data_IF_007252582812
#
_entry.id   IF_007252582812
#
_cell.length_a   1.000
_cell.length_b   1.000
_cell.length_c   1.000
_cell.angle_alpha   90.00
_cell.angle_beta   90.00
_cell.angle_gamma   90.00
#
_symmetry.space_group_name_H-M   'P 1'
#
loop_
_entity.id
_entity.type
_entity.pdbx_description
1 polymer ?
#
# COMPACT_ATOMS: atom_id res chain seq x y z
N UNK A 1 -13.54 -11.15 -10.80
CA UNK A 1 -12.66 -10.99 -10.74
C UNK A 1 -11.07 -11.54 -10.71
N UNK A 2 -10.40 -11.34 -11.17
CA UNK A 2 -9.01 -12.32 -11.24
C UNK A 2 -8.14 -12.11 -10.48
N UNK A 3 -8.23 -13.46 -9.53
CA UNK A 3 -7.52 -13.20 -8.27
C UNK A 3 -5.83 -13.76 -8.41
N UNK A 4 -4.82 -13.48 -7.90
CA UNK A 4 -4.01 -14.29 -8.23
C UNK A 4 -3.04 -14.44 -6.84
N UNK A 5 -2.32 -15.58 -6.47
CA UNK A 5 -1.71 -15.80 -5.02
C UNK A 5 -0.43 -15.93 -5.54
N UNK A 6 0.61 -15.19 -5.30
CA UNK A 6 2.27 -15.29 -5.35
C UNK A 6 2.99 -15.50 -3.97
N UNK A 7 3.39 -16.56 -4.24
CA UNK A 7 4.49 -17.20 -2.76
C UNK A 7 5.93 -16.21 -2.52
N UNK A 8 5.58 -14.86 -2.23
CA UNK A 8 7.24 -14.17 -2.57
C UNK A 8 8.26 -14.30 -1.67
N UNK A 9 7.78 -15.23 -0.29
CA UNK A 9 8.85 -16.08 0.18
C UNK A 9 7.87 -17.23 1.14
N UNK A 10 8.80 -18.24 1.17
CA UNK A 10 7.71 -19.82 1.48
C UNK A 10 7.01 -19.22 2.58
N UNK A 11 7.10 -18.48 3.58
CA UNK A 11 5.84 -18.08 4.24
C UNK A 11 4.94 -16.95 4.35
N UNK A 12 4.90 -16.16 3.22
CA UNK A 12 4.00 -15.22 3.14
C UNK A 12 2.73 -15.02 1.65
N UNK A 13 1.47 -15.45 2.06
CA UNK A 13 0.67 -15.65 1.26
C UNK A 13 0.13 -13.79 1.02
N UNK A 14 0.61 -13.63 0.23
CA UNK A 14 -0.52 -12.08 -0.35
C UNK A 14 -1.39 -12.30 -1.51
N UNK A 15 -2.41 -11.85 -0.68
CA UNK A 15 -4.23 -11.65 -1.85
C UNK A 15 -3.22 -10.50 -2.59
N UNK A 16 -3.47 -11.15 -4.31
CA UNK A 16 -2.81 -10.25 -4.98
C UNK A 16 -4.22 -9.53 -5.84
N UNK A 17 -4.80 -7.97 -6.11
CA UNK A 17 -5.74 -8.46 -6.99
C UNK A 17 -4.73 -7.52 -8.43
N UNK A 18 -5.75 -8.46 -9.40
CA UNK A 18 -4.95 -7.77 -10.87
C UNK A 18 -5.95 -6.31 -11.57
N UNK A 19 -5.10 -5.53 -11.37
CA UNK A 19 -5.55 -3.96 -12.10
C UNK A 19 -5.25 -4.10 -13.53
N UNK A 20 -6.39 -4.21 -13.96
CA UNK A 20 -6.37 -3.93 -15.94
C UNK A 20 -6.34 -2.60 -15.96
N UNK A 21 -4.68 -2.56 -17.02
CA UNK A 21 -4.25 -1.46 -17.68
C UNK A 21 -4.97 -0.66 -17.94
N UNK A 22 -5.30 0.87 -17.27
CA UNK A 22 -6.39 1.33 -17.66
C UNK A 22 -5.92 3.45 -17.64
N UNK A 23 -6.55 4.48 -18.32
CA UNK A 23 -5.78 5.51 -18.33
C UNK A 23 -6.98 6.53 -17.27
N UNK A 24 -6.43 6.85 -15.98
CA UNK A 24 -7.33 7.69 -15.25
C UNK A 24 -6.71 9.23 -15.25
N UNK A 25 -7.24 9.86 -14.84
CA UNK A 25 -6.36 11.45 -14.42
C UNK A 25 -6.45 11.60 -12.86
N UNK A 26 -5.20 11.64 -12.31
CA UNK A 26 -4.49 11.90 -11.30
C UNK A 26 -4.59 13.04 -11.08
N UNK A 27 -5.95 13.14 -10.12
CA UNK A 27 -6.29 15.17 -9.80
C UNK A 27 -5.90 15.10 -8.42
N UNK A 28 -5.70 16.15 -8.53
CA UNK A 28 -5.76 17.20 -6.62
C UNK A 28 -6.58 18.82 -7.41
N UNK A 29 -8.01 18.48 -6.90
CA UNK A 29 -8.55 19.82 -7.81
C UNK A 29 -8.07 21.37 -6.69
N UNK A 30 -7.70 22.27 -7.39
CA UNK A 30 -6.88 23.24 -7.24
C UNK A 30 -7.71 24.04 -5.68
N UNK A 31 -8.91 23.89 -5.54
CA UNK A 31 -10.07 23.86 -4.91
C UNK A 31 -10.50 23.14 -3.69
N UNK A 32 -9.71 21.96 -3.55
CA UNK A 32 -9.46 21.53 -1.96
C UNK A 32 -8.73 21.88 -1.08
N UNK A 33 -9.20 21.88 0.30
CA UNK A 33 -8.49 22.19 1.43
C UNK A 33 -7.58 20.97 1.70
N UNK A 34 -6.27 21.85 1.71
CA UNK A 34 -5.20 20.96 2.00
C UNK A 34 -4.18 20.56 1.02
N UNK A 35 -4.67 20.98 0.23
CA UNK A 35 -3.38 20.72 -0.97
C UNK A 35 -1.40 21.19 -1.24
N UNK A 36 -1.24 20.42 -0.90
CA UNK A 36 0.73 21.04 -1.30
C UNK A 36 0.89 20.63 -2.21
N UNK A 37 1.61 22.16 -2.82
CA UNK A 37 2.02 22.42 -4.40
C UNK A 37 2.69 21.15 -4.53
N UNK A 38 3.47 20.22 -4.36
CA UNK A 38 4.18 19.07 -4.41
C UNK A 38 3.32 18.18 -4.97
N UNK A 39 2.01 17.90 -4.78
CA UNK A 39 0.55 17.46 -5.29
C UNK A 39 0.39 17.65 -6.89
N UNK A 40 0.84 18.48 -7.26
CA UNK A 40 0.96 19.60 -8.31
C UNK A 40 -0.21 18.90 -9.69
N UNK A 41 -0.71 20.23 -10.48
CA UNK A 41 -1.70 20.06 -11.44
C UNK A 41 -2.08 18.48 -12.03
N UNK A 42 -3.00 18.58 -12.31
CA UNK A 42 -4.70 17.30 -13.03
C UNK A 42 -3.20 16.79 -13.87
N UNK A 43 -3.08 15.37 -14.44
CA UNK A 43 -2.43 15.40 -15.09
C UNK A 43 -2.87 13.84 -15.76
N UNK A 44 -3.16 13.07 -16.60
CA UNK A 44 -3.57 11.58 -17.28
C UNK A 44 -1.99 10.76 -17.47
N UNK A 45 -2.56 10.00 -16.59
CA UNK A 45 -1.48 8.78 -16.19
C UNK A 45 -2.30 7.77 -16.84
N UNK A 46 -1.25 6.77 -17.49
CA UNK A 46 -1.80 5.65 -18.51
C UNK A 46 -0.96 4.31 -17.64
N UNK A 47 -1.44 3.66 -17.29
CA UNK A 47 -0.46 2.48 -16.49
C UNK A 47 -1.23 0.97 -17.34
N UNK A 48 -0.09 0.11 -17.33
CA UNK A 48 -0.02 -0.98 -18.08
C UNK A 48 -0.43 -1.94 -16.99
N UNK A 49 -1.54 -2.90 -17.62
CA UNK A 49 -1.66 -4.10 -16.33
C UNK A 49 -0.70 -4.54 -15.06
N UNK A 50 -0.97 -4.29 -13.79
CA UNK A 50 -0.58 -4.79 -12.70
C UNK A 50 -1.04 -5.95 -11.60
N UNK A 51 -0.15 -5.93 -10.51
CA UNK A 51 -0.82 -6.61 -9.53
C UNK A 51 -0.43 -5.58 -8.42
N UNK A 52 -1.63 -5.58 -7.59
CA UNK A 52 -1.55 -4.95 -6.47
C UNK A 52 -1.96 -5.91 -4.70
N UNK A 53 -1.45 -5.60 -3.94
CA UNK A 53 -1.70 -6.40 -2.67
C UNK A 53 -3.17 -5.72 -2.54
N UNK A 54 -3.92 -6.13 -2.10
CA UNK A 54 -5.17 -6.44 -1.73
C UNK A 54 -5.45 -5.66 -0.06
N UNK A 55 -4.42 -5.45 0.48
CA UNK A 55 -4.10 -4.91 1.92
C UNK A 55 -2.76 -4.46 2.07
N UNK A 56 -2.91 -3.36 3.07
CA UNK A 56 -1.01 -2.97 3.26
C UNK A 56 -0.56 -4.04 4.17
N UNK A 57 0.82 -3.91 3.70
CA UNK A 57 1.74 -5.06 4.52
C UNK A 57 2.00 -4.64 5.66
N UNK A 58 1.67 -5.39 6.42
CA UNK A 58 1.84 -4.95 8.07
C UNK A 58 3.31 -5.41 8.35
N UNK A 59 3.71 -4.54 9.33
CA UNK A 59 5.20 -4.32 9.82
C UNK A 59 5.37 -5.89 10.53
N UNK A 60 4.87 -6.77 11.10
CA UNK A 60 5.21 -8.22 10.81
C UNK A 60 5.62 -9.13 9.97
N UNK A 61 4.41 -8.59 8.92
CA UNK A 61 5.07 -9.10 6.83
C UNK A 61 6.33 -8.62 6.86
N UNK A 62 6.58 -7.39 6.62
CA UNK A 62 7.94 -6.74 6.54
C UNK A 62 8.97 -7.17 7.54
N UNK A 63 8.77 -7.68 8.45
CA UNK A 63 10.23 -8.17 9.64
C UNK A 63 10.28 -9.36 8.74
N UNK A 64 9.14 -10.11 8.23
CA UNK A 64 9.53 -12.04 7.71
C UNK A 64 10.81 -11.23 6.74
N UNK A 65 9.87 -10.47 5.48
CA UNK A 65 10.79 -10.13 4.66
C UNK A 65 12.28 -9.55 4.71
N UNK A 66 12.52 -8.49 5.62
CA UNK A 66 13.32 -7.67 5.46
C UNK A 66 14.28 -8.19 6.06
N UNK A 67 14.08 -9.46 7.28
CA UNK A 67 14.95 -10.22 8.31
C UNK A 67 15.18 -8.66 9.43
N UNK A 68 14.81 -7.37 9.49
CA UNK A 68 14.62 -6.47 10.38
C UNK A 68 13.75 -5.25 10.33
N UNK A 69 12.97 -4.69 11.07
CA UNK A 69 11.95 -4.08 11.44
C UNK A 69 12.79 -2.51 10.85
N UNK A 70 11.85 -2.53 9.37
CA UNK A 70 12.49 -0.85 8.64
C UNK A 70 11.28 0.20 8.99
N UNK A 71 10.38 0.28 9.98
CA UNK A 71 9.34 0.76 10.31
C UNK A 71 9.49 1.52 11.39
N UNK A 72 9.31 3.06 11.34
CA UNK A 72 9.68 4.37 12.62
C UNK A 72 8.36 3.95 13.58
N UNK A 73 7.19 2.96 12.92
CA UNK A 73 6.13 3.14 13.64
C UNK A 73 6.48 2.15 14.92
N UNK A 74 6.51 2.81 16.07
CA UNK A 74 6.79 2.14 17.38
C UNK A 74 5.40 2.03 17.94
N UNK A 75 5.05 0.68 17.85
CA UNK A 75 3.83 0.63 18.79
C UNK A 75 3.51 0.94 19.94
N UNK A 76 2.18 1.95 19.95
CA UNK A 76 1.73 2.83 21.47
C UNK A 76 1.83 1.27 22.19
N UNK A 77 2.81 1.20 22.94
CA UNK A 77 1.87 0.18 24.38
C UNK A 77 1.07 1.06 25.25
N UNK A 78 -0.20 0.50 24.94
CA UNK A 78 -1.39 1.20 25.60
C UNK A 78 -0.50 0.43 27.04
N UNK A 79 -0.53 1.04 27.54
CA UNK A 79 -0.38 1.41 29.35
C UNK A 79 -1.95 0.54 30.06
N UNK A 80 -1.93 -0.68 30.50
CA UNK A 80 -3.36 -1.03 31.37
C UNK A 80 -3.85 -2.59 31.63
N UNK A 81 -2.54 -2.97 32.09
CA UNK A 81 -3.19 -4.45 33.00
C UNK A 81 -3.97 -5.19 33.21
N UNK A 82 -3.40 -6.41 32.57
CA UNK A 82 -3.79 -7.79 33.38
C UNK A 82 -4.97 -8.01 34.04
N UNK A 83 -5.44 -9.70 33.67
CA UNK A 83 -5.70 -10.59 34.17
C UNK A 83 -4.75 -11.84 34.31
#
# INVERSE_FOLDING_TARGET
MRQKIEDLIILLKLEMLYIPGESFLMDSPENEEGITKIEGPRHKVVLQPFYMSKYCITPEQDQVIMGKNSSHFKERKLFGKNS
#
